data_IF_105884988268
#
_entry.id   IF_105884988268
#
_cell.length_a   1.000
_cell.length_b   1.000
_cell.length_c   1.000
_cell.angle_alpha   90.00
_cell.angle_beta   90.00
_cell.angle_gamma   90.00
#
_symmetry.space_group_name_H-M   'P 1'
#
loop_
_entity.id
_entity.type
_entity.pdbx_description
1 polymer ?
#
# COMPACT_ATOMS: atom_id res chain seq x y z
N UNK A 1 65.44 5.43 10.75
CA UNK A 1 64.21 4.31 11.08
C UNK A 1 63.05 4.98 12.09
N UNK A 2 61.96 5.37 11.79
CA UNK A 2 60.74 5.81 12.03
C UNK A 2 59.94 4.99 11.46
N UNK A 3 59.25 3.85 12.35
CA UNK A 3 57.59 3.13 11.78
C UNK A 3 56.74 4.01 11.42
N UNK A 4 55.91 4.19 10.04
CA UNK A 4 54.64 4.62 10.35
C UNK A 4 53.83 3.74 10.13
N UNK A 5 52.85 3.94 10.94
CA UNK A 5 51.94 2.75 11.45
C UNK A 5 50.88 3.16 10.75
N UNK A 6 50.27 2.07 9.57
CA UNK A 6 49.19 2.57 8.88
C UNK A 6 47.74 1.86 9.89
N UNK A 7 46.88 3.06 10.41
CA UNK A 7 45.40 2.66 10.83
C UNK A 7 44.60 2.63 9.90
N UNK A 8 44.38 0.91 9.94
CA UNK A 8 43.37 0.75 8.45
C UNK A 8 41.75 0.96 9.10
N UNK A 9 41.38 1.84 8.60
CA UNK A 9 39.64 1.88 9.26
C UNK A 9 38.90 1.01 8.33
N UNK A 10 38.37 -0.23 9.33
CA UNK A 10 37.75 -1.30 9.01
C UNK A 10 36.16 -0.28 8.65
N UNK A 11 35.65 0.27 7.78
CA UNK A 11 34.21 0.47 8.22
C UNK A 11 33.32 -0.68 7.42
N UNK A 12 33.16 -1.28 8.87
CA UNK A 12 31.80 -2.70 8.58
C UNK A 12 30.43 -1.54 8.33
N UNK A 13 29.62 -1.49 6.92
CA UNK A 13 28.51 -1.23 6.88
C UNK A 13 28.16 -2.12 6.82
N UNK A 14 27.08 -2.49 7.78
CA UNK A 14 26.01 -3.36 8.43
C UNK A 14 25.02 -2.87 7.72
N UNK A 15 24.51 -3.29 6.68
CA UNK A 15 23.29 -3.27 5.77
C UNK A 15 22.43 -3.89 6.83
N UNK A 16 21.73 -3.15 7.68
CA UNK A 16 20.81 -4.08 8.43
C UNK A 16 18.93 -4.00 7.88
N UNK A 17 19.05 -5.25 6.67
CA UNK A 17 17.71 -5.59 5.96
C UNK A 17 16.71 -5.25 7.08
N UNK A 18 15.76 -4.28 7.11
CA UNK A 18 14.80 -3.75 7.60
C UNK A 18 14.13 -5.15 7.30
N UNK A 19 13.83 -6.06 7.28
CA UNK A 19 12.21 -6.80 6.72
C UNK A 19 11.07 -6.42 7.27
N UNK A 20 10.92 -5.24 6.53
CA UNK A 20 9.28 -4.58 6.75
C UNK A 20 8.16 -5.62 7.43
N UNK A 21 7.94 -5.13 8.55
CA UNK A 21 6.49 -6.51 8.43
C UNK A 21 5.53 -5.76 8.15
N UNK A 22 5.79 -6.37 6.65
CA UNK A 22 4.59 -6.71 5.98
C UNK A 22 3.24 -7.88 6.47
N UNK A 23 2.19 -6.90 6.57
CA UNK A 23 1.20 -6.94 6.71
C UNK A 23 0.56 -7.88 5.74
N UNK A 24 0.58 -9.31 5.90
CA UNK A 24 -0.42 -9.79 5.06
C UNK A 24 -1.46 -10.23 5.54
N UNK A 25 -2.48 -9.53 4.41
CA UNK A 25 -4.50 -9.90 4.54
C UNK A 25 -4.71 -11.19 3.83
N UNK A 26 -5.70 -11.79 4.09
CA UNK A 26 -6.68 -12.88 3.00
C UNK A 26 -7.71 -12.51 2.57
N UNK A 27 -8.40 -13.47 2.02
CA UNK A 27 -9.40 -12.90 1.81
C UNK A 27 -10.94 -12.99 3.02
N UNK A 28 -10.97 -13.45 4.07
CA UNK A 28 -11.33 -13.08 4.94
C UNK A 28 -11.02 -11.59 5.52
N UNK A 29 -9.86 -10.85 5.24
CA UNK A 29 -10.11 -9.28 5.43
C UNK A 29 -10.64 -8.83 4.17
N UNK A 30 -10.76 -9.30 3.07
CA UNK A 30 -11.13 -8.45 1.82
C UNK A 30 -12.81 -8.82 2.00
N UNK A 31 -13.03 -9.88 2.48
CA UNK A 31 -15.18 -9.72 2.61
C UNK A 31 -15.18 -9.17 4.04
N UNK A 32 -14.71 -8.57 4.41
CA UNK A 32 -14.91 -7.66 6.23
C UNK A 32 -14.68 -6.38 4.99
N UNK A 33 -14.32 -6.13 3.62
CA UNK A 33 -15.04 -4.62 3.25
C UNK A 33 -15.91 -4.32 2.32
N UNK A 34 -17.01 -3.65 3.58
CA UNK A 34 -18.26 -2.97 2.50
C UNK A 34 -17.91 -1.94 2.07
N UNK A 35 -18.66 -1.32 0.96
CA UNK A 35 -19.28 0.18 0.40
C UNK A 35 -19.24 0.95 1.69
N UNK A 36 -18.64 2.31 1.07
CA UNK A 36 -18.94 3.44 2.22
C UNK A 36 -18.48 3.33 3.47
N UNK A 37 -17.23 2.11 3.33
CA UNK A 37 -16.12 2.77 4.84
C UNK A 37 -14.80 3.33 4.09
N UNK A 38 -14.87 4.06 5.71
CA UNK A 38 -13.89 5.24 5.53
C UNK A 38 -12.19 4.42 4.83
N UNK A 39 -11.16 5.14 3.96
CA UNK A 39 -9.99 4.92 4.44
C UNK A 39 -9.19 4.17 5.75
N UNK A 40 -9.48 5.13 6.49
CA UNK A 40 -8.83 4.58 8.21
C UNK A 40 -9.46 2.97 8.52
N UNK A 41 -10.69 3.18 8.05
CA UNK A 41 -11.22 1.52 8.75
C UNK A 41 -10.54 0.55 7.46
N UNK A 42 -10.03 0.85 6.38
CA UNK A 42 -9.91 0.01 5.06
C UNK A 42 -8.10 -0.23 5.89
N UNK A 43 -7.77 0.67 6.12
CA UNK A 43 -6.32 0.14 6.53
C UNK A 43 -6.02 -0.29 7.78
N UNK A 44 -6.98 -0.07 9.19
CA UNK A 44 -7.05 -0.90 10.54
C UNK A 44 -7.54 -2.50 9.72
N UNK A 45 -8.05 -2.79 8.82
CA UNK A 45 -8.41 -4.07 7.86
C UNK A 45 -7.46 -5.02 7.38
N UNK A 46 -6.58 -3.74 6.47
CA UNK A 46 -5.96 -4.55 5.44
C UNK A 46 -4.67 -4.03 5.39
N UNK A 47 -4.32 -3.29 6.52
CA UNK A 47 -3.19 -2.24 6.14
C UNK A 47 -2.68 -1.58 5.92
N UNK A 48 -1.53 -0.27 5.47
CA UNK A 48 -1.23 0.82 4.86
C UNK A 48 -0.85 -0.11 3.50
N UNK A 49 -1.79 0.54 2.35
CA UNK A 49 -1.79 0.26 1.12
C UNK A 49 -0.10 0.15 0.96
N UNK A 50 0.55 -0.09 -0.24
CA UNK A 50 1.61 -0.25 -0.64
C UNK A 50 2.11 1.23 -1.73
N UNK A 51 0.44 1.72 -2.59
CA UNK A 51 0.72 2.66 -3.75
C UNK A 51 -0.51 3.12 -3.54
N UNK A 52 -0.89 5.05 -3.25
CA UNK A 52 -2.22 5.66 -3.42
C UNK A 52 -1.55 6.26 -4.31
N UNK A 53 -3.13 6.78 -5.07
CA UNK A 53 -3.37 7.61 -6.58
C UNK A 53 -4.23 8.38 -6.37
N UNK A 54 -4.26 9.54 -6.44
CA UNK A 54 -5.36 10.22 -6.33
C UNK A 54 -5.70 10.98 -8.19
N UNK A 55 -6.84 10.67 -8.43
CA UNK A 55 -7.04 10.76 -9.93
C UNK A 55 -8.72 11.19 -9.95
N UNK A 56 -8.87 12.37 -10.95
CA UNK A 56 -10.10 13.07 -10.93
C UNK A 56 -10.52 12.14 -12.33
N UNK A 57 -11.60 11.81 -12.22
CA UNK A 57 -12.37 10.45 -13.30
C UNK A 57 -13.75 11.81 -13.93
N UNK A 58 -13.40 12.28 -15.08
CA UNK A 58 -14.73 12.57 -15.39
C UNK A 58 -15.43 11.85 -16.38
N UNK A 59 -16.88 11.76 -15.66
CA UNK A 59 -17.42 10.80 -16.07
C UNK A 59 -17.80 11.74 -16.75
N UNK A 60 -18.49 11.01 -18.29
CA UNK A 60 -19.10 11.77 -19.45
C UNK A 60 -20.34 11.88 -19.55
N UNK A 61 -20.90 10.38 -18.71
CA UNK A 61 -22.80 10.58 -18.43
C UNK A 61 -23.47 11.62 -17.89
N UNK A 62 -22.38 12.27 -17.12
CA UNK A 62 -22.90 13.39 -15.98
C UNK A 62 -22.48 14.91 -15.68
N UNK A 63 -21.40 15.18 -16.72
CA UNK A 63 -20.74 16.01 -16.22
C UNK A 63 -20.07 16.41 -15.00
N UNK A 64 -19.92 15.52 -14.18
CA UNK A 64 -19.23 15.74 -12.40
C UNK A 64 -17.91 15.04 -12.70
N UNK A 65 -16.93 15.66 -12.53
CA UNK A 65 -15.78 15.02 -12.10
C UNK A 65 -15.54 15.04 -10.46
N UNK A 66 -15.17 13.55 -10.92
CA UNK A 66 -15.04 12.51 -9.18
C UNK A 66 -13.60 12.49 -8.92
N UNK A 67 -13.54 13.00 -7.91
CA UNK A 67 -12.36 12.50 -7.33
C UNK A 67 -11.80 11.49 -6.40
N UNK A 68 -11.22 10.77 -7.02
CA UNK A 68 -11.51 9.10 -6.93
C UNK A 68 -10.08 8.72 -6.53
N UNK A 69 -9.59 8.46 -5.35
CA UNK A 69 -8.43 7.89 -4.57
C UNK A 69 -8.46 6.29 -4.95
N UNK A 70 -7.28 5.71 -5.22
CA UNK A 70 -7.02 4.42 -5.20
C UNK A 70 -6.15 3.99 -4.47
N UNK A 71 -6.40 2.94 -4.07
CA UNK A 71 -5.26 2.55 -3.18
C UNK A 71 -5.00 1.18 -3.66
N UNK A 72 -3.50 0.66 -3.54
CA UNK A 72 -3.26 -0.50 -4.16
C UNK A 72 -2.00 -1.51 -3.06
N UNK A 73 -2.76 -2.38 -3.02
CA UNK A 73 -2.06 -3.77 -1.84
C UNK A 73 -1.61 -4.40 -2.68
N UNK A 74 -0.31 -5.17 -2.78
CA UNK A 74 0.65 -5.93 -3.52
C UNK A 74 0.34 -7.36 -2.30
N UNK A 75 0.48 -8.14 -2.64
CA UNK A 75 0.58 -9.54 -2.15
C UNK A 75 0.42 -10.93 -3.21
N UNK A 76 1.67 -11.33 -2.47
CA UNK A 76 1.62 -12.89 -3.17
C UNK A 76 1.76 -12.36 -4.69
N UNK A 77 1.80 -11.22 -5.43
CA UNK A 77 2.22 -11.65 -6.37
C UNK A 77 0.85 -10.70 -7.08
N UNK A 78 -0.43 -10.80 -6.73
CA UNK A 78 -1.27 -10.26 -6.81
C UNK A 78 -1.38 -8.85 -6.22
N UNK A 79 -1.92 -7.57 -7.10
CA UNK A 79 -2.72 -6.20 -6.60
C UNK A 79 -4.07 -6.81 -6.42
N UNK A 80 -4.76 -5.69 -5.58
CA UNK A 80 -5.63 -5.44 -5.55
C UNK A 80 -6.01 -3.79 -5.44
N UNK A 81 -6.94 -3.63 -5.79
CA UNK A 81 -7.27 -2.13 -6.54
C UNK A 81 -8.61 -1.76 -5.53
N UNK A 82 -8.46 -0.81 -4.96
CA UNK A 82 -10.03 -0.33 -3.78
C UNK A 82 -9.85 1.30 -4.57
N UNK A 83 -11.25 1.73 -4.72
CA UNK A 83 -11.08 2.67 -5.20
C UNK A 83 -12.22 3.35 -4.06
N UNK A 84 -11.74 4.60 -3.47
CA UNK A 84 -12.36 5.92 -2.71
C UNK A 84 -12.79 7.31 -3.46
N UNK A 85 -14.06 7.41 -3.08
CA UNK A 85 -14.87 8.60 -3.28
C UNK A 85 -14.89 9.72 -2.41
N UNK A 86 -14.38 10.36 -2.29
CA UNK A 86 -14.79 11.43 -0.81
C UNK A 86 -13.93 10.60 0.47
N UNK A 87 -13.47 10.12 0.33
CA UNK A 87 -12.52 9.43 1.51
C UNK A 87 -13.85 8.00 1.72
N UNK A 88 -14.50 7.74 0.85
CA UNK A 88 -15.24 6.23 1.14
C UNK A 88 -15.05 5.11 -0.06
N UNK A 89 -15.13 3.80 0.94
CA UNK A 89 -14.48 2.71 -0.36
C UNK A 89 -16.13 2.62 -0.73
N UNK A 90 -16.05 2.43 -2.58
CA UNK A 90 -16.91 2.56 -3.84
C UNK A 90 -17.78 0.95 -3.53
N UNK A 91 -16.63 0.14 -3.97
CA UNK A 91 -16.84 -1.10 -4.01
C UNK A 91 -16.53 -1.79 -3.68
N UNK A 92 -17.11 -3.33 -3.30
CA UNK A 92 -15.99 -4.28 -2.69
C UNK A 92 -15.19 -4.81 -3.28
N UNK A 93 -13.85 -5.18 -3.16
CA UNK A 93 -13.15 -5.81 -3.50
C UNK A 93 -13.26 -6.76 -4.52
N UNK A 94 -12.50 -7.28 -5.72
CA UNK A 94 -12.06 -8.96 -5.88
C UNK A 94 -11.43 -9.83 -4.70
N UNK A 95 -11.92 -10.94 -4.24
CA UNK A 95 -10.66 -11.41 -3.91
C UNK A 95 -9.71 -11.87 -4.77
N UNK A 96 -8.54 -12.66 -3.78
CA UNK A 96 -7.09 -13.13 -4.31
C UNK A 96 -7.89 -14.36 -5.04
N UNK A 97 -7.21 -14.63 -6.55
CA UNK A 97 -7.59 -15.77 -6.73
C UNK A 97 -6.08 -17.16 -6.25
N UNK A 98 -6.52 -18.00 -6.06
CA UNK A 98 -6.07 -19.14 -5.02
C UNK A 98 -5.07 -20.14 -6.29
#
# INVERSE_FOLDING_TARGET
MRTVQSITVAVTVTVTGLTGCHRQFTNRNLEQLRPNISQKEVETILGHPDRTEKVELELETQKKTMAITRYYYQQDGQTVVLHFQNGLLLNQPNLLEH
#
